data_IF_164598329469
#
_entry.id   IF_164598329469
#
_cell.length_a   1.000
_cell.length_b   1.000
_cell.length_c   1.000
_cell.angle_alpha   90.00
_cell.angle_beta   90.00
_cell.angle_gamma   90.00
#
_symmetry.space_group_name_H-M   'P 1'
#
loop_
_entity.id
_entity.type
_entity.pdbx_description
1 polymer ?
#
# COMPACT_ATOMS: atom_id res chain seq x y z
N UNK A 1 -6.87 26.56 7.78
CA UNK A 1 -7.41 25.47 7.38
C UNK A 1 -8.77 24.99 6.93
N UNK A 2 -9.53 23.96 6.38
CA UNK A 2 -10.79 24.16 6.98
C UNK A 2 -10.58 22.60 6.75
N UNK A 3 -11.65 22.20 8.26
CA UNK A 3 -11.54 20.50 8.57
C UNK A 3 -12.46 19.42 7.48
N UNK A 4 -12.13 18.52 6.45
CA UNK A 4 -13.11 17.76 6.27
C UNK A 4 -13.75 16.30 6.45
N UNK A 5 -14.49 16.16 7.28
CA UNK A 5 -14.78 15.24 7.99
C UNK A 5 -15.46 14.01 6.81
N UNK A 6 -14.80 12.77 7.02
CA UNK A 6 -15.55 11.67 6.44
C UNK A 6 -17.00 11.37 7.16
N UNK A 7 -17.73 11.17 6.18
CA UNK A 7 -19.19 10.89 6.52
C UNK A 7 -19.92 9.74 6.74
N UNK A 8 -20.14 8.89 7.58
CA UNK A 8 -20.85 7.78 7.67
C UNK A 8 -21.91 8.01 7.47
N UNK A 9 -22.18 8.83 6.13
CA UNK A 9 -23.87 8.72 6.38
C UNK A 9 -23.96 7.05 5.10
N UNK A 10 -25.36 7.10 5.30
CA UNK A 10 -26.12 6.54 3.99
C UNK A 10 -26.90 6.98 3.18
N UNK A 11 -26.57 7.28 1.83
CA UNK A 11 -27.66 7.77 0.15
C UNK A 11 -27.68 6.59 -0.01
N UNK A 12 -28.97 6.89 -0.73
CA UNK A 12 -29.21 6.17 -1.87
C UNK A 12 -28.11 5.64 -2.83
N UNK A 13 -27.46 4.71 -2.85
CA UNK A 13 -26.52 4.58 -3.96
C UNK A 13 -27.56 4.77 -5.09
N UNK A 14 -26.40 5.49 -6.28
CA UNK A 14 -26.46 4.78 -7.40
C UNK A 14 -25.81 4.59 -9.05
N UNK A 15 -26.10 4.12 -9.61
CA UNK A 15 -25.25 3.09 -11.00
C UNK A 15 -25.23 4.37 -11.43
N UNK A 16 -23.52 4.40 -11.38
CA UNK A 16 -23.15 5.14 -12.95
C UNK A 16 -23.73 4.81 -14.18
N UNK A 17 -24.02 5.64 -15.14
CA UNK A 17 -24.29 5.45 -16.54
C UNK A 17 -23.32 6.51 -17.19
N UNK A 18 -22.42 5.90 -18.08
CA UNK A 18 -21.82 6.56 -19.51
C UNK A 18 -22.87 6.31 -20.86
N UNK A 19 -22.73 7.11 -21.70
CA UNK A 19 -23.46 7.10 -22.72
C UNK A 19 -22.04 7.75 -23.63
N UNK A 20 -21.72 7.03 -24.33
CA UNK A 20 -20.62 7.12 -25.96
C UNK A 20 -21.77 7.28 -26.81
N UNK A 21 -21.59 8.21 -27.67
CA UNK A 21 -22.07 8.43 -29.06
C UNK A 21 -21.10 8.50 -30.13
N UNK A 22 -20.92 7.69 -31.12
CA UNK A 22 -20.34 7.87 -32.48
C UNK A 22 -20.78 8.90 -33.26
N UNK A 23 -20.39 9.86 -33.91
CA UNK A 23 -20.79 11.21 -34.83
C UNK A 23 -19.78 10.53 -35.87
N UNK A 24 -18.97 10.25 -36.04
CA UNK A 24 -18.20 10.07 -37.33
C UNK A 24 -17.74 8.66 -37.53
N UNK A 25 -17.74 7.84 -38.76
CA UNK A 25 -16.74 6.80 -39.23
C UNK A 25 -15.15 7.37 -39.58
N UNK A 26 -14.35 6.22 -39.49
CA UNK A 26 -13.12 6.44 -40.28
C UNK A 26 -13.13 6.53 -42.04
N UNK A 27 -13.30 6.82 -43.00
CA UNK A 27 -13.91 6.89 -44.35
C UNK A 27 -12.64 6.55 -44.66
N UNK A 28 -12.64 4.93 -44.89
CA UNK A 28 -12.51 4.00 -46.21
C UNK A 28 -10.71 3.27 -45.72
N UNK A 29 -10.57 3.29 -44.63
CA UNK A 29 -9.24 2.38 -43.72
C UNK A 29 -9.89 1.51 -42.85
N UNK A 30 -9.03 0.39 -42.19
CA UNK A 30 -9.70 -0.22 -41.46
C UNK A 30 -9.02 0.43 -40.36
N UNK A 31 -10.07 0.82 -39.32
CA UNK A 31 -9.87 1.49 -37.89
C UNK A 31 -10.50 0.00 -36.72
N UNK A 32 -9.23 0.56 -35.47
CA UNK A 32 -9.61 0.34 -34.26
C UNK A 32 -10.46 1.26 -33.17
N UNK A 33 -11.38 0.91 -32.51
CA UNK A 33 -12.15 1.54 -31.68
C UNK A 33 -12.09 0.69 -30.21
N UNK A 34 -11.27 1.70 -29.64
CA UNK A 34 -10.69 0.95 -28.10
C UNK A 34 -11.59 1.51 -27.18
N UNK A 35 -12.63 0.79 -26.37
CA UNK A 35 -12.64 1.48 -25.21
C UNK A 35 -11.00 1.28 -23.87
N UNK A 36 -10.69 2.28 -23.35
CA UNK A 36 -10.28 1.99 -21.96
C UNK A 36 -10.58 2.04 -21.02
N UNK A 37 -10.39 1.33 -19.94
CA UNK A 37 -11.42 1.39 -18.54
C UNK A 37 -10.13 1.59 -17.82
N UNK A 38 -10.14 2.49 -16.91
CA UNK A 38 -8.86 2.79 -15.79
C UNK A 38 -9.08 2.49 -14.49
N UNK A 39 -8.06 1.61 -13.96
CA UNK A 39 -8.97 1.51 -12.45
C UNK A 39 -8.15 2.35 -11.35
N UNK A 40 -8.47 2.30 -10.12
CA UNK A 40 -7.96 3.38 -9.27
C UNK A 40 -6.27 3.08 -9.13
N UNK A 41 -5.55 1.85 -9.37
CA UNK A 41 -3.97 1.99 -9.06
C UNK A 41 -3.82 2.29 -10.33
N UNK A 42 -4.73 2.92 -11.41
CA UNK A 42 -3.68 3.47 -12.94
C UNK A 42 -3.83 2.00 -13.88
N UNK A 43 -3.96 0.92 -13.28
CA UNK A 43 -3.80 0.05 -14.78
C UNK A 43 -5.48 -0.16 -14.98
N UNK A 44 -5.39 -0.56 -16.45
CA UNK A 44 -5.95 -0.70 -17.32
C UNK A 44 -6.36 -1.76 -18.06
N UNK A 45 -7.78 -1.89 -18.40
CA UNK A 45 -8.67 -3.33 -18.98
C UNK A 45 -8.89 -2.48 -20.77
N UNK A 46 -8.67 -2.99 -21.68
CA UNK A 46 -9.19 -2.72 -22.90
C UNK A 46 -10.59 -3.56 -23.60
N UNK A 47 -11.30 -3.01 -24.64
CA UNK A 47 -11.52 -4.09 -24.96
C UNK A 47 -11.89 -3.05 -26.53
N UNK A 48 -11.35 -4.04 -27.97
CA UNK A 48 -11.21 -3.16 -28.87
C UNK A 48 -12.42 -4.31 -30.06
N UNK A 49 -12.52 -2.89 -30.90
CA UNK A 49 -13.59 -3.37 -32.17
C UNK A 49 -12.96 -3.33 -33.20
N UNK A 50 -12.51 -3.70 -34.06
CA UNK A 50 -11.67 -3.67 -35.47
C UNK A 50 -12.59 -3.78 -36.55
N UNK A 51 -12.56 -2.55 -37.39
CA UNK A 51 -13.74 -2.81 -38.65
C UNK A 51 -12.44 -2.46 -40.06
N UNK A 52 -13.79 -2.64 -41.26
CA UNK A 52 -12.73 -2.75 -42.82
C UNK A 52 -13.76 -2.36 -43.55
N UNK A 53 -13.63 -0.94 -44.18
CA UNK A 53 -14.12 -0.57 -45.30
C UNK A 53 -14.24 0.57 -44.86
N UNK A 54 -16.17 0.68 -44.50
CA UNK A 54 -16.72 2.14 -44.41
C UNK A 54 -18.63 2.05 -43.57
N UNK A 55 -17.30 1.07 -42.52
CA UNK A 55 -18.67 1.02 -41.27
C UNK A 55 -19.76 2.14 -41.10
N UNK A 56 -20.36 2.31 -40.85
CA UNK A 56 -21.57 3.06 -40.13
C UNK A 56 -21.21 3.22 -38.80
N UNK A 57 -21.50 4.14 -38.41
CA UNK A 57 -21.83 4.32 -36.36
C UNK A 57 -22.50 3.18 -36.23
N UNK A 58 -23.46 2.90 -36.71
CA UNK A 58 -24.37 1.89 -36.23
C UNK A 58 -23.70 0.44 -36.09
N UNK A 59 -22.62 0.33 -36.61
CA UNK A 59 -21.75 -1.06 -37.04
C UNK A 59 -21.08 -0.81 -36.15
N UNK A 60 -20.55 0.10 -35.93
CA UNK A 60 -19.45 0.94 -34.86
C UNK A 60 -19.68 0.39 -33.13
N UNK A 61 -20.59 0.99 -33.33
CA UNK A 61 -21.30 1.55 -31.79
C UNK A 61 -21.72 -0.57 -31.37
N UNK A 62 -22.66 -1.45 -32.53
CA UNK A 62 -22.99 -2.45 -32.08
C UNK A 62 -21.95 -3.59 -32.04
N UNK A 63 -20.46 -3.42 -32.73
CA UNK A 63 -19.40 -4.02 -32.40
C UNK A 63 -18.78 -4.11 -31.25
N UNK A 64 -18.67 -2.59 -30.32
CA UNK A 64 -17.98 -2.11 -29.69
C UNK A 64 -18.79 -2.80 -28.33
N UNK A 65 -20.02 -2.67 -28.61
CA UNK A 65 -21.33 -3.35 -27.05
C UNK A 65 -21.17 -4.79 -27.18
N UNK A 66 -21.15 -5.43 -28.45
CA UNK A 66 -20.85 -7.07 -28.38
C UNK A 66 -19.48 -7.40 -27.58
N UNK A 67 -18.16 -6.62 -28.50
CA UNK A 67 -17.17 -6.89 -28.07
C UNK A 67 -16.61 -6.88 -26.25
N UNK A 68 -17.69 -5.92 -25.77
CA UNK A 68 -17.54 -5.35 -24.00
C UNK A 68 -18.50 -6.49 -23.59
N UNK A 69 -19.30 -6.61 -23.70
CA UNK A 69 -20.26 -7.98 -23.30
C UNK A 69 -19.81 -9.26 -23.40
N UNK A 70 -18.94 -9.49 -24.07
CA UNK A 70 -18.02 -10.71 -24.57
C UNK A 70 -16.66 -10.21 -23.84
N UNK A 71 -16.25 -9.97 -22.89
CA UNK A 71 -15.43 -9.56 -22.26
C UNK A 71 -15.75 -10.48 -21.02
N UNK A 72 -14.40 -11.31 -20.31
CA UNK A 72 -14.09 -11.69 -19.51
C UNK A 72 -13.09 -11.31 -18.40
N UNK A 73 -12.78 -10.00 -18.99
CA UNK A 73 -12.37 -8.84 -17.92
C UNK A 73 -12.85 -8.89 -16.54
N UNK A 74 -12.63 -9.02 -15.17
CA UNK A 74 -13.00 -8.96 -14.05
C UNK A 74 -13.73 -7.72 -14.14
N UNK A 75 -12.86 -6.44 -14.49
CA UNK A 75 -13.36 -4.90 -13.74
C UNK A 75 -14.34 -4.73 -15.22
N UNK A 76 -14.19 -5.62 -16.66
CA UNK A 76 -15.13 -5.09 -17.49
C UNK A 76 -16.72 -5.61 -17.19
N UNK A 77 -16.66 -7.28 -16.49
CA UNK A 77 -17.45 -7.71 -16.58
C UNK A 77 -18.51 -7.10 -15.50
N UNK A 78 -18.46 -5.91 -14.75
CA UNK A 78 -19.05 -5.89 -13.29
C UNK A 78 -19.77 -4.37 -14.50
N UNK A 79 -19.99 -4.10 -15.45
CA UNK A 79 -20.24 -3.24 -16.18
C UNK A 79 -20.91 -3.19 -17.41
N UNK A 80 -22.29 -3.29 -17.50
CA UNK A 80 -22.97 -3.87 -18.79
C UNK A 80 -23.35 -2.70 -19.48
N UNK A 81 -23.08 -3.45 -20.97
CA UNK A 81 -22.97 -2.48 -21.97
C UNK A 81 -24.50 -2.75 -22.73
N UNK A 82 -25.13 -1.73 -23.17
CA UNK A 82 -26.47 -1.54 -24.06
C UNK A 82 -26.32 -0.94 -25.19
N UNK A 83 -27.20 -1.05 -26.28
CA UNK A 83 -26.82 -0.08 -27.75
C UNK A 83 -28.09 0.31 -27.61
N UNK A 84 -29.06 1.45 -26.97
CA UNK A 84 -30.18 1.47 -27.26
C UNK A 84 -30.79 2.25 -28.47
N UNK A 85 -29.93 3.01 -28.73
CA UNK A 85 -30.28 3.72 -30.07
C UNK A 85 -29.07 3.73 -30.82
N UNK A 86 -28.71 3.19 -32.45
CA UNK A 86 -28.22 3.34 -33.26
C UNK A 86 -27.31 4.77 -33.07
N UNK A 87 -25.97 3.94 -33.13
CA UNK A 87 -24.28 4.79 -33.18
C UNK A 87 -24.61 5.27 -32.16
N UNK A 88 -24.90 4.32 -30.36
CA UNK A 88 -24.34 4.36 -29.49
C UNK A 88 -24.14 3.50 -28.41
N UNK A 89 -23.32 3.37 -27.62
CA UNK A 89 -22.94 2.40 -26.59
C UNK A 89 -23.35 2.99 -24.92
N UNK A 90 -24.42 2.54 -24.66
CA UNK A 90 -24.35 2.99 -22.86
C UNK A 90 -24.03 1.84 -21.90
N UNK A 91 -22.64 2.56 -20.92
CA UNK A 91 -22.31 1.40 -19.75
C UNK A 91 -22.72 1.61 -18.85
N UNK A 92 -23.37 0.97 -17.84
CA UNK A 92 -24.10 1.12 -16.83
C UNK A 92 -23.42 0.21 -15.63
N UNK A 93 -23.01 0.86 -14.76
CA UNK A 93 -22.58 -0.11 -13.33
C UNK A 93 -23.72 -1.34 -12.94
N UNK A 94 -23.29 -2.15 -12.65
CA UNK A 94 -24.00 -3.53 -12.51
C UNK A 94 -24.24 -3.36 -11.09
N UNK A 95 -22.87 -2.55 -10.08
CA UNK A 95 -23.52 -2.76 -8.67
C UNK A 95 -23.67 -0.91 -8.55
N UNK A 96 -25.21 -0.62 -8.00
CA UNK A 96 -25.04 1.17 -7.63
C UNK A 96 -24.06 1.74 -6.09
N UNK A 97 -23.57 2.68 -6.62
CA UNK A 97 -22.61 3.25 -5.57
C UNK A 97 -21.14 2.47 -6.53
N UNK A 98 -20.39 2.08 -6.74
CA UNK A 98 -19.43 1.73 -7.54
C UNK A 98 -19.49 2.27 -8.53
N UNK A 99 -18.16 3.34 -8.53
CA UNK A 99 -17.72 4.16 -9.96
C UNK A 99 -17.16 3.15 -10.64
N UNK A 100 -16.75 4.03 -12.12
CA UNK A 100 -15.98 3.28 -13.70
C UNK A 100 -15.30 4.30 -14.23
N UNK A 101 -14.17 4.03 -14.29
CA UNK A 101 -13.90 5.37 -15.62
C UNK A 101 -13.28 4.14 -16.61
N UNK A 102 -14.27 4.89 -17.86
CA UNK A 102 -14.01 4.37 -19.12
C UNK A 102 -14.02 5.41 -20.05
N UNK A 103 -12.75 5.80 -20.90
CA UNK A 103 -12.95 6.26 -22.26
C UNK A 103 -12.83 5.14 -23.31
N UNK A 104 -13.36 6.16 -24.38
CA UNK A 104 -13.16 5.58 -26.05
C UNK A 104 -11.82 6.37 -26.87
N UNK A 105 -11.02 5.47 -27.50
CA UNK A 105 -10.08 6.19 -28.34
C UNK A 105 -10.70 5.38 -29.94
N UNK A 106 -10.85 6.42 -31.10
CA UNK A 106 -9.82 5.53 -32.23
C UNK A 106 -8.51 5.81 -32.87
N UNK A 107 -8.02 4.54 -33.45
CA UNK A 107 -6.62 4.82 -34.30
C UNK A 107 -6.65 5.64 -35.34
N UNK A 108 -7.95 5.87 -36.14
CA UNK A 108 -7.87 6.89 -37.40
C UNK A 108 -8.69 7.90 -36.74
N UNK A 109 -9.40 8.97 -37.79
CA UNK A 109 -10.38 9.98 -37.86
C UNK A 109 -11.75 9.93 -37.13
N UNK A 110 -12.45 8.50 -36.74
CA UNK A 110 -13.36 8.52 -36.50
C UNK A 110 -13.97 9.30 -34.90
N UNK A 111 -15.10 10.00 -34.67
CA UNK A 111 -15.48 10.55 -34.06
C UNK A 111 -16.19 10.36 -32.87
N UNK A 112 -16.32 10.73 -31.61
CA UNK A 112 -16.60 10.18 -30.80
C UNK A 112 -17.28 11.75 -29.63
N UNK A 113 -18.53 11.57 -29.17
CA UNK A 113 -18.89 11.79 -27.99
C UNK A 113 -18.58 11.14 -26.41
N UNK A 114 -18.62 11.42 -25.37
CA UNK A 114 -18.32 10.77 -23.93
C UNK A 114 -19.26 12.28 -23.00
N UNK A 115 -20.28 11.33 -22.51
CA UNK A 115 -20.95 11.93 -21.44
C UNK A 115 -21.30 11.28 -19.97
N UNK A 116 -21.55 11.51 -18.84
CA UNK A 116 -21.81 11.20 -17.56
C UNK A 116 -23.37 11.39 -17.19
N UNK A 117 -23.93 10.11 -17.80
CA UNK A 117 -25.36 10.39 -18.07
C UNK A 117 -26.06 10.66 -16.45
N UNK A 118 -25.60 9.47 -15.59
CA UNK A 118 -26.15 9.50 -14.33
C UNK A 118 -24.81 9.57 -13.86
N UNK A 119 -24.44 10.02 -12.60
CA UNK A 119 -23.32 10.27 -11.94
C UNK A 119 -23.03 8.98 -11.11
N UNK A 120 -22.13 8.58 -10.28
CA UNK A 120 -22.29 7.82 -9.38
C UNK A 120 -22.44 8.53 -8.07
N UNK A 121 -23.34 8.20 -7.05
CA UNK A 121 -23.54 8.22 -5.87
C UNK A 121 -23.29 7.03 -4.95
N UNK A 122 -22.18 6.76 -4.01
CA UNK A 122 -21.80 5.92 -3.12
C UNK A 122 -21.08 6.06 -2.07
N UNK A 123 -21.68 5.46 -0.99
CA UNK A 123 -21.35 5.82 0.49
C UNK A 123 -19.69 5.17 0.61
N UNK A 124 -19.76 4.49 0.04
CA UNK A 124 -17.94 4.00 -0.13
C UNK A 124 -16.85 4.71 -1.25
N UNK A 125 -17.67 5.67 -1.65
CA UNK A 125 -16.62 6.49 -2.76
C UNK A 125 -15.81 8.04 -2.10
N UNK A 126 -14.99 8.21 -2.50
CA UNK A 126 -13.98 9.16 -1.91
C UNK A 126 -14.02 10.40 -2.88
N UNK A 127 -14.63 10.23 -4.23
CA UNK A 127 -14.87 11.26 -5.03
C UNK A 127 -16.10 11.60 -4.85
N UNK A 128 -17.10 10.96 -3.56
CA UNK A 128 -18.64 11.36 -3.89
C UNK A 128 -18.25 12.66 -2.76
N UNK A 129 -18.41 14.15 -3.35
CA UNK A 129 -19.24 15.07 -2.45
C UNK A 129 -19.84 15.11 -1.55
N UNK A 130 -21.01 14.29 -1.25
CA UNK A 130 -21.59 14.00 -0.56
C UNK A 130 -21.46 13.19 0.64
N UNK A 131 -20.46 12.46 0.71
CA UNK A 131 -19.48 11.85 1.45
C UNK A 131 -18.67 12.65 2.71
N UNK A 132 -18.62 13.90 2.22
CA UNK A 132 -17.69 15.01 3.14
C UNK A 132 -18.48 15.97 3.70
N UNK A 133 -17.84 16.45 5.36
CA UNK A 133 -18.89 17.36 5.66
C UNK A 133 -19.30 18.79 5.08
N UNK A 134 -18.42 19.10 4.37
CA UNK A 134 -17.86 20.20 3.22
C UNK A 134 -18.90 20.06 2.49
N UNK A 135 -19.37 18.91 2.18
CA UNK A 135 -20.47 18.27 0.84
C UNK A 135 -19.15 19.05 -0.86
N UNK A 136 -17.91 18.58 -0.30
CA UNK A 136 -16.90 19.04 -1.11
C UNK A 136 -16.11 17.48 -1.38
N UNK A 137 -15.43 17.21 -2.01
CA UNK A 137 -14.11 16.10 -1.76
C UNK A 137 -12.96 17.10 -1.51
N UNK A 138 -11.83 16.96 -0.44
CA UNK A 138 -10.69 17.18 -0.07
C UNK A 138 -10.24 18.06 -1.29
N UNK A 139 -9.78 19.29 -1.10
CA UNK A 139 -9.23 20.57 -1.97
C UNK A 139 -7.95 20.58 -0.90
N UNK A 140 -6.94 21.34 -2.06
CA UNK A 140 -5.90 21.82 -1.31
C UNK A 140 -5.98 22.60 0.19
N UNK A 141 -5.03 21.52 1.09
CA UNK A 141 -4.99 22.69 2.43
C UNK A 141 -5.75 22.28 3.26
N UNK A 142 -6.68 21.17 2.12
CA UNK A 142 -7.66 20.96 3.95
C UNK A 142 -7.07 19.43 5.07
N UNK A 143 -7.82 19.61 6.31
CA UNK A 143 -7.37 19.16 7.22
C UNK A 143 -8.49 17.71 6.62
N UNK A 144 -7.58 16.64 6.18
CA UNK A 144 -9.25 15.24 5.98
C UNK A 144 -9.16 14.53 7.69
N UNK A 145 -10.14 14.52 8.27
CA UNK A 145 -10.45 14.03 9.15
C UNK A 145 -11.68 12.79 9.12
N UNK A 146 -11.14 11.19 9.09
CA UNK A 146 -11.73 9.99 9.10
C UNK A 146 -11.74 9.93 10.55
N UNK A 147 -12.80 9.62 10.99
CA UNK A 147 -13.26 9.20 12.19
C UNK A 147 -15.01 8.06 12.76
N UNK A 148 -15.42 8.04 13.20
CA UNK A 148 -16.38 7.01 13.74
C UNK A 148 -17.41 8.37 13.37
N UNK A 149 -19.04 7.69 13.52
CA UNK A 149 -20.20 8.39 13.42
C UNK A 149 -20.26 8.62 14.92
N UNK A 150 -20.46 10.56 15.01
CA UNK A 150 -20.53 10.95 16.11
C UNK A 150 -22.11 10.40 16.89
N UNK A 151 -22.88 9.70 16.68
CA UNK A 151 -23.95 9.20 17.06
C UNK A 151 -24.03 7.83 18.03
N UNK A 152 -22.53 7.30 17.66
CA UNK A 152 -22.36 6.11 17.28
C UNK A 152 -22.91 5.30 16.29
N UNK A 153 -22.21 4.01 16.05
CA UNK A 153 -22.53 3.09 14.83
C UNK A 153 -21.23 2.46 14.07
N UNK A 154 -21.57 1.99 12.77
CA UNK A 154 -20.79 1.09 11.66
C UNK A 154 -19.79 2.36 11.22
N UNK A 155 -18.90 2.27 11.32
CA UNK A 155 -18.24 3.57 9.49
C UNK A 155 -17.95 2.96 8.49
N UNK A 156 -18.34 3.86 7.94
CA UNK A 156 -18.30 3.37 6.49
C UNK A 156 -17.12 3.48 5.76
N UNK A 157 -16.44 2.77 5.15
CA UNK A 157 -15.42 1.92 4.12
C UNK A 157 -15.36 3.14 3.01
N UNK A 158 -13.94 3.28 3.07
CA UNK A 158 -13.20 3.86 2.11
C UNK A 158 -13.08 3.36 0.58
N UNK A 159 -13.82 2.89 -0.01
CA UNK A 159 -13.36 1.60 -1.41
C UNK A 159 -12.50 1.93 -2.42
N UNK A 160 -13.64 3.55 -3.23
CA UNK A 160 -13.66 3.70 -4.02
C UNK A 160 -13.27 5.45 -4.03
N UNK A 161 -12.80 5.53 -5.20
CA UNK A 161 -12.33 6.80 -6.01
C UNK A 161 -10.96 7.38 -5.16
N UNK A 162 -10.30 6.36 -5.04
CA UNK A 162 -9.02 6.31 -4.60
C UNK A 162 -7.61 6.55 -5.21
N UNK A 163 -7.38 7.27 -6.28
CA UNK A 163 -6.59 8.21 -6.76
C UNK A 163 -6.75 9.31 -6.56
N UNK A 164 -6.39 10.14 -5.29
CA UNK A 164 -6.46 11.53 -4.70
C UNK A 164 -5.11 12.20 -5.02
N UNK A 165 -4.11 11.94 -5.61
CA UNK A 165 -2.97 12.18 -5.52
C UNK A 165 -3.04 12.85 -6.38
N UNK A 166 -3.57 13.80 -6.79
CA UNK A 166 -3.43 15.45 -7.68
C UNK A 166 -3.78 16.46 -6.94
N UNK A 167 -4.41 16.21 -5.55
CA UNK A 167 -4.47 16.76 -4.64
C UNK A 167 -3.57 17.38 -3.28
N UNK A 168 -3.29 18.27 -3.04
CA UNK A 168 -1.64 18.20 -1.85
C UNK A 168 -3.19 18.97 -0.77
N UNK A 169 -3.47 17.99 0.05
CA UNK A 169 -4.09 18.04 1.24
C UNK A 169 -3.35 18.58 2.53
N UNK A 170 -3.56 18.74 3.54
CA UNK A 170 -2.62 19.44 4.18
C UNK A 170 -2.53 18.31 5.98
N UNK A 171 -3.44 17.55 6.37
CA UNK A 171 -3.30 16.48 6.80
C UNK A 171 -4.56 15.95 6.50
N UNK A 172 -3.76 14.16 7.01
CA UNK A 172 -4.57 13.13 6.81
C UNK A 172 -4.65 12.51 7.99
N UNK A 173 -6.11 12.65 8.86
CA UNK A 173 -5.92 12.03 10.06
C UNK A 173 -7.00 11.16 9.95
N UNK A 174 -6.79 9.74 10.66
CA UNK A 174 -7.66 9.14 10.94
C UNK A 174 -7.81 8.50 12.87
N UNK A 175 -8.79 8.52 13.16
CA UNK A 175 -8.95 8.58 14.57
C UNK A 175 -9.22 7.00 15.22
N UNK A 176 -9.13 6.90 16.24
CA UNK A 176 -8.83 5.47 17.08
C UNK A 176 -10.09 4.63 17.01
N UNK A 177 -11.35 5.18 17.41
CA UNK A 177 -12.60 4.96 16.43
C UNK A 177 -13.15 4.43 15.40
N UNK A 178 -12.23 4.56 14.75
CA UNK A 178 -12.64 4.27 13.30
C UNK A 178 -11.64 3.26 12.80
N UNK A 179 -13.31 2.06 12.30
CA UNK A 179 -12.78 0.95 12.25
C UNK A 179 -13.58 0.39 11.05
N UNK A 180 -13.35 0.65 10.00
CA UNK A 180 -13.57 0.44 8.54
C UNK A 180 -12.87 0.29 7.41
N UNK A 181 -13.03 -0.24 6.03
CA UNK A 181 -11.52 0.09 5.71
C UNK A 181 -11.29 0.95 4.61
N UNK A 182 -10.08 1.21 4.79
CA UNK A 182 -9.20 2.06 3.77
C UNK A 182 -8.55 1.56 2.53
N UNK A 183 -9.27 1.73 1.33
CA UNK A 183 -8.97 1.27 0.06
C UNK A 183 -9.67 -0.38 -0.02
N UNK A 184 -9.01 -1.11 -1.06
CA UNK A 184 -9.97 -2.55 -0.61
C UNK A 184 -8.79 -3.97 -1.56
N UNK A 185 -9.29 -4.95 -1.62
CA UNK A 185 -8.77 -6.19 -2.13
C UNK A 185 -9.62 -6.77 -3.17
N UNK A 186 -8.91 -6.66 -4.20
CA UNK A 186 -9.87 -7.00 -5.64
C UNK A 186 -8.87 -7.83 -6.50
N UNK A 187 -9.35 -9.28 -6.87
CA UNK A 187 -8.62 -10.13 -7.65
C UNK A 187 -6.90 -10.32 -6.88
N UNK A 188 -6.72 -10.59 -5.62
CA UNK A 188 -5.13 -10.72 -5.43
C UNK A 188 -4.34 -9.55 -5.04
N UNK A 189 -5.07 -7.92 -5.83
CA UNK A 189 -4.60 -6.92 -5.82
C UNK A 189 -5.47 -6.28 -4.53
N UNK A 190 -3.82 -4.93 -3.81
CA UNK A 190 -4.42 -4.19 -3.11
C UNK A 190 -4.34 -2.67 -4.08
N UNK A 191 -5.48 -2.13 -3.84
CA UNK A 191 -6.33 -0.71 -3.94
C UNK A 191 -5.68 0.14 -3.10
N UNK A 192 -4.53 1.30 -3.29
CA UNK A 192 -4.21 2.06 -2.19
C UNK A 192 -5.01 3.00 -2.19
N UNK A 193 -5.43 3.97 -1.15
CA UNK A 193 -5.69 5.47 -0.83
C UNK A 193 -4.94 6.28 -1.77
N UNK A 194 -4.48 6.69 -2.41
CA UNK A 194 -3.51 7.80 -3.21
C UNK A 194 -3.73 9.57 -2.77
N UNK A 195 -3.31 9.45 -1.60
CA UNK A 195 -3.11 10.76 -1.22
C UNK A 195 -1.82 11.40 -1.21
N UNK A 196 -1.68 13.07 -1.25
CA UNK A 196 -0.20 13.75 -1.04
C UNK A 196 -0.58 14.69 0.29
N UNK A 197 -0.58 14.02 1.45
CA UNK A 197 -0.48 14.89 2.73
C UNK A 197 0.79 15.71 3.07
N UNK A 198 0.63 16.88 3.55
CA UNK A 198 1.75 17.34 4.21
C UNK A 198 1.77 16.71 6.12
N UNK A 199 0.88 15.89 6.33
CA UNK A 199 1.23 15.68 8.10
C UNK A 199 0.62 14.46 7.94
N UNK A 200 0.69 12.52 8.50
CA UNK A 200 -0.31 11.83 8.58
C UNK A 200 -0.36 10.98 9.66
N UNK A 201 -1.28 11.07 10.71
CA UNK A 201 -1.91 10.84 11.51
C UNK A 201 -2.72 9.81 11.72
N UNK A 202 -2.37 8.32 12.13
CA UNK A 202 -3.04 6.95 11.25
C UNK A 202 -3.18 5.90 12.72
N UNK A 203 -4.73 6.21 13.46
CA UNK A 203 -4.49 5.23 14.88
C UNK A 203 -6.17 4.51 14.85
N UNK A 204 -6.57 4.11 13.52
CA UNK A 204 -7.47 3.27 12.85
C UNK A 204 -8.02 1.88 14.21
N UNK A 205 -8.68 1.73 13.92
CA UNK A 205 -9.05 0.03 14.74
C UNK A 205 -9.51 -0.68 13.84
N UNK A 206 -9.15 -0.26 12.65
CA UNK A 206 -9.88 -1.16 11.14
C UNK A 206 -8.30 -2.67 10.87
N UNK A 207 -9.29 -3.41 10.80
CA UNK A 207 -8.32 -4.23 9.81
C UNK A 207 -7.64 -4.48 9.03
N UNK A 208 -8.22 -3.20 8.11
CA UNK A 208 -7.69 -3.12 6.52
C UNK A 208 -7.40 -1.78 6.66
N UNK A 209 -6.37 -1.29 6.04
CA UNK A 209 -6.19 0.16 5.33
C UNK A 209 -5.08 0.29 4.29
N UNK A 210 -4.65 0.45 3.32
CA UNK A 210 -3.69 0.69 2.31
C UNK A 210 -3.61 2.12 1.62
N UNK A 211 -2.53 2.51 2.34
CA UNK A 211 -2.42 4.14 1.94
C UNK A 211 -0.93 4.49 1.28
N UNK A 212 -1.30 4.84 0.10
CA UNK A 212 -0.24 5.67 -0.50
C UNK A 212 -0.23 7.45 -0.35
N UNK A 213 1.00 7.63 0.18
CA UNK A 213 0.82 8.71 0.51
C UNK A 213 1.76 9.78 -0.21
N UNK A 214 2.06 9.36 -1.21
CA UNK A 214 2.85 10.35 -2.24
C UNK A 214 3.84 10.62 -2.25
N UNK A 215 4.42 11.57 -2.48
CA UNK A 215 5.82 12.17 -2.20
C UNK A 215 6.30 13.38 -1.87
N UNK A 216 5.59 13.68 -0.99
CA UNK A 216 5.56 14.75 0.70
C UNK A 216 7.06 13.85 1.31
N UNK A 217 7.95 15.27 1.47
CA UNK A 217 8.99 14.56 2.66
C UNK A 217 8.20 14.83 4.05
N UNK A 218 7.26 13.84 4.49
CA UNK A 218 6.62 13.62 5.60
C UNK A 218 7.18 12.31 6.61
N UNK A 219 6.33 12.67 8.16
CA UNK A 219 7.10 11.78 9.00
C UNK A 219 5.42 11.71 9.41
N UNK A 220 4.97 10.29 9.14
CA UNK A 220 3.92 9.45 9.55
C UNK A 220 4.37 9.12 11.27
N UNK A 221 2.98 9.31 11.84
CA UNK A 221 2.60 8.51 12.83
C UNK A 221 1.82 7.60 12.90
N UNK A 222 1.90 6.08 13.19
CA UNK A 222 0.96 5.19 13.57
C UNK A 222 0.83 4.11 14.74
N UNK A 223 -0.51 4.35 14.61
CA UNK A 223 -0.88 3.61 16.20
C UNK A 223 -2.15 2.80 15.64
N UNK A 224 -2.17 1.70 15.07
CA UNK A 224 -3.11 1.02 14.53
C UNK A 224 -3.36 -0.18 15.69
N UNK A 225 -4.74 0.29 16.24
CA UNK A 225 -5.53 -1.41 16.73
C UNK A 225 -6.43 -2.92 16.07
N UNK A 226 -5.90 -2.66 14.32
CA UNK A 226 -6.59 -3.80 13.87
C UNK A 226 -5.61 -4.96 14.14
N UNK A 227 -6.36 -5.68 13.74
CA UNK A 227 -5.89 -7.28 13.76
C UNK A 227 -6.61 -8.01 12.95
N UNK A 228 -5.89 -8.13 11.76
CA UNK A 228 -6.38 -8.51 10.32
C UNK A 228 -5.34 -9.89 10.47
N UNK A 229 -6.60 -10.76 9.67
CA UNK A 229 -6.63 -12.51 9.44
C UNK A 229 -5.00 -12.78 9.64
N UNK A 230 -4.42 -13.93 9.53
CA UNK A 230 -3.06 -14.41 9.15
C UNK A 230 -2.84 -13.80 7.68
N UNK A 231 -1.44 -13.54 7.19
CA UNK A 231 -0.52 -13.43 6.49
C UNK A 231 -1.37 -11.97 5.75
N UNK A 232 -2.28 -11.46 6.45
CA UNK A 232 -2.23 -10.05 6.14
C UNK A 232 -1.53 -8.92 7.58
N UNK A 233 -1.70 -7.62 7.11
CA UNK A 233 -1.32 -6.38 7.75
C UNK A 233 -2.60 -5.03 7.76
N UNK A 234 -3.02 -4.95 8.97
CA UNK A 234 -3.69 -4.00 9.37
C UNK A 234 -3.95 -2.65 8.78
N UNK A 235 -2.68 -2.31 8.58
CA UNK A 235 -2.35 -1.30 7.43
C UNK A 235 -1.41 -1.50 6.36
N UNK A 236 -1.25 -1.14 5.38
CA UNK A 236 -0.25 -1.29 4.20
C UNK A 236 0.35 -0.01 3.71
N UNK A 237 1.28 0.66 3.87
CA UNK A 237 1.75 1.72 3.42
C UNK A 237 2.64 1.91 2.56
N UNK A 238 2.74 2.89 1.75
CA UNK A 238 3.85 3.55 0.98
C UNK A 238 3.92 4.82 0.55
N UNK A 239 5.63 5.45 0.02
CA UNK A 239 5.38 6.39 -0.49
C UNK A 239 6.53 6.88 -0.56
N UNK A 240 6.94 7.89 -1.54
CA UNK A 240 8.01 7.62 -2.28
C UNK A 240 9.67 8.65 -1.78
N UNK A 241 8.81 9.17 -0.52
CA UNK A 241 9.86 10.30 0.04
C UNK A 241 9.56 10.03 1.99
N UNK A 242 9.31 9.28 2.56
CA UNK A 242 9.01 9.41 3.81
C UNK A 242 10.12 9.65 4.77
N UNK A 243 10.36 10.89 5.19
CA UNK A 243 11.55 11.50 6.43
C UNK A 243 11.67 10.17 7.34
N UNK A 244 10.76 10.26 8.19
CA UNK A 244 10.71 9.31 9.38
C UNK A 244 9.17 8.31 9.46
N UNK A 245 9.27 7.51 9.04
CA UNK A 245 7.70 6.50 9.49
C UNK A 245 7.89 6.04 11.66
N UNK A 246 7.19 6.86 11.92
CA UNK A 246 6.68 6.40 13.13
C UNK A 246 5.79 5.25 13.79
N UNK A 247 6.17 4.07 14.45
CA UNK A 247 5.12 3.34 14.17
C UNK A 247 5.21 2.60 16.10
N UNK A 248 3.94 2.76 16.61
CA UNK A 248 4.18 3.04 18.30
C UNK A 248 3.30 1.37 18.91
N UNK A 249 2.32 1.09 17.54
CA UNK A 249 0.98 0.21 17.97
C UNK A 249 1.12 -0.25 16.41
N UNK A 250 0.48 -1.61 16.33
CA UNK A 250 -0.58 -2.58 14.82
C UNK A 250 0.52 -3.14 14.06
N UNK A 251 -0.17 -3.79 13.63
CA UNK A 251 0.22 -4.92 12.11
C UNK A 251 0.60 -4.29 10.84
N UNK A 252 1.62 -3.74 10.00
CA UNK A 252 2.15 -2.69 9.46
C UNK A 252 2.57 -3.68 8.40
N UNK A 253 2.76 -3.08 7.20
CA UNK A 253 3.32 -3.96 5.73
C UNK A 253 3.65 -2.58 5.10
N UNK A 254 5.02 -2.02 5.23
CA UNK A 254 5.84 -0.81 4.19
C UNK A 254 6.18 -1.40 3.07
N UNK A 255 5.37 -0.94 2.10
CA UNK A 255 5.49 -1.45 0.78
C UNK A 255 5.79 -3.48 0.04
N UNK A 256 4.94 -3.78 0.77
CA UNK A 256 5.70 -5.66 1.56
C UNK A 256 4.10 -6.37 -0.01
N UNK A 257 3.45 -5.41 -0.75
CA UNK A 257 3.12 -6.17 -1.69
C UNK A 257 4.25 -6.71 -3.29
N UNK A 258 3.58 -7.66 -3.44
CA UNK A 258 4.63 -7.62 -5.48
C UNK A 258 4.78 -6.12 -6.13
N UNK A 259 5.54 -5.81 -6.19
CA UNK A 259 5.75 -4.62 -7.31
C UNK A 259 5.81 -3.32 -6.11
N UNK A 260 5.31 -3.00 -5.36
CA UNK A 260 5.24 -1.83 -4.25
C UNK A 260 7.02 -1.48 -4.23
N UNK A 261 6.61 -0.17 -3.89
CA UNK A 261 8.49 0.27 -3.53
C UNK A 261 7.77 1.51 -2.96
N UNK A 262 8.58 2.28 -1.94
CA UNK A 262 8.69 2.93 -0.71
C UNK A 262 10.19 3.49 -0.94
N UNK A 263 10.08 4.80 -0.65
CA UNK A 263 11.76 5.42 0.06
C UNK A 263 11.41 5.83 1.29
N UNK A 264 11.99 5.22 2.25
CA UNK A 264 12.03 5.96 4.09
C UNK A 264 13.58 6.03 4.66
N UNK A 265 13.90 6.98 4.77
CA UNK A 265 14.53 7.41 5.50
C UNK A 265 15.04 6.86 6.59
N UNK A 266 14.01 7.06 7.61
CA UNK A 266 14.14 6.71 9.11
C UNK A 266 12.99 5.66 8.86
N UNK A 267 12.75 4.75 10.41
CA UNK A 267 11.77 3.94 10.63
C UNK A 267 12.04 3.68 11.84
N UNK A 268 11.28 4.00 13.05
CA UNK A 268 11.12 4.20 14.07
C UNK A 268 10.11 3.00 14.37
N UNK A 269 10.40 1.53 14.99
CA UNK A 269 9.63 1.02 15.41
C UNK A 269 9.84 0.60 16.72
N UNK A 270 9.13 1.37 17.70
CA UNK A 270 8.57 1.61 19.06
C UNK A 270 7.56 0.70 19.87
N UNK A 271 6.93 0.84 20.75
CA UNK A 271 5.84 0.64 21.26
C UNK A 271 5.34 1.84 22.02
N UNK A 272 3.81 1.33 22.54
CA UNK A 272 2.95 2.26 23.35
C UNK A 272 3.05 2.02 24.58
N UNK A 273 2.86 0.58 25.34
CA UNK A 273 2.80 0.12 26.49
C UNK A 273 3.38 -1.38 26.74
N UNK A 274 3.30 -2.33 25.48
CA UNK A 274 3.65 -3.86 25.73
C UNK A 274 4.93 -4.00 24.95
N UNK A 275 6.45 -4.01 24.97
CA UNK A 275 7.72 -4.06 24.09
C UNK A 275 7.75 -5.08 23.26
N UNK A 276 6.95 -6.31 23.16
CA UNK A 276 7.62 -6.96 22.21
C UNK A 276 5.81 -7.09 21.66
N UNK A 277 4.18 -6.70 22.26
CA UNK A 277 3.50 -6.90 21.35
C UNK A 277 2.58 -5.60 20.69
N UNK A 278 2.99 -4.52 20.47
CA UNK A 278 2.47 -3.64 20.11
C UNK A 278 2.64 -3.15 18.70
N UNK A 279 3.92 -3.63 18.28
CA UNK A 279 4.23 -3.84 17.16
C UNK A 279 4.59 -4.89 16.26
N UNK A 280 3.71 -5.11 15.39
CA UNK A 280 4.04 -6.18 13.92
C UNK A 280 4.95 -5.51 12.70
N UNK A 281 5.60 -5.27 12.30
CA UNK A 281 6.00 -4.34 11.05
C UNK A 281 6.49 -5.60 10.16
N UNK A 282 6.24 -5.30 8.85
CA UNK A 282 7.12 -6.17 8.11
C UNK A 282 7.36 -4.56 6.79
N UNK A 283 8.63 -4.80 6.72
CA UNK A 283 9.36 -4.06 5.52
C UNK A 283 9.64 -4.78 3.89
N UNK A 284 8.91 -4.88 3.23
CA UNK A 284 8.57 -4.92 1.52
C UNK A 284 10.33 -5.17 1.22
N UNK A 285 10.47 -5.96 0.10
CA UNK A 285 11.72 -5.79 -0.52
C UNK A 285 12.10 -4.52 -1.44
N UNK A 286 10.89 -4.22 -1.58
CA UNK A 286 11.14 -2.88 -3.03
C UNK A 286 11.24 -1.61 -2.09
N UNK A 287 11.51 -1.58 -0.64
CA UNK A 287 12.02 -0.48 0.31
C UNK A 287 13.64 -0.27 0.13
N UNK A 288 13.29 1.33 -0.06
CA UNK A 288 14.94 2.22 0.77
C UNK A 288 15.05 2.39 1.26
N UNK A 289 15.48 1.87 2.22
CA UNK A 289 15.85 2.09 3.46
C UNK A 289 17.29 3.05 3.82
N UNK A 290 17.27 3.88 4.21
CA UNK A 290 18.63 4.24 5.30
C UNK A 290 19.18 3.46 6.81
N UNK A 291 17.88 4.24 7.33
CA UNK A 291 17.64 3.41 8.77
C UNK A 291 16.71 2.92 9.78
N UNK A 292 16.81 1.96 10.36
CA UNK A 292 15.87 0.97 11.35
C UNK A 292 16.20 1.27 12.79
N UNK A 293 15.09 2.09 13.65
CA UNK A 293 15.31 1.70 15.27
C UNK A 293 14.49 1.25 15.65
N UNK A 294 15.12 0.08 16.04
CA UNK A 294 13.80 -0.90 17.19
C UNK A 294 13.99 -0.80 18.40
N UNK A 295 12.94 0.01 19.20
CA UNK A 295 13.04 -0.32 20.50
C UNK A 295 12.45 -1.22 21.50
N UNK A 296 11.28 -1.96 20.42
CA UNK A 296 10.75 -2.98 20.43
C UNK A 296 10.45 -3.91 19.50
N UNK A 297 8.77 -4.36 19.82
CA UNK A 297 8.04 -5.16 18.83
C UNK A 297 8.88 -6.46 18.11
N UNK A 298 8.38 -6.55 17.21
CA UNK A 298 8.94 -7.49 15.92
C UNK A 298 8.68 -7.58 14.61
N UNK A 299 10.02 -7.05 14.35
CA UNK A 299 10.50 -6.42 12.39
C UNK A 299 10.99 -7.78 11.78
N UNK A 300 10.08 -7.82 10.56
CA UNK A 300 11.00 -8.33 9.49
C UNK A 300 11.23 -7.04 8.14
N UNK A 301 12.47 -7.75 8.46
CA UNK A 301 13.31 -6.43 7.26
C UNK A 301 13.46 -7.12 6.21
N UNK A 302 12.93 -7.22 5.40
CA UNK A 302 13.31 -7.48 3.63
C UNK A 302 13.72 -6.97 2.98
N UNK A 303 14.54 -5.34 3.08
CA UNK A 303 15.63 -4.66 2.14
C UNK A 303 16.46 -4.21 2.46
N UNK A 304 17.77 -3.88 1.92
CA UNK A 304 18.82 -3.24 2.57
C UNK A 304 18.72 -2.14 3.33
N UNK A 305 19.40 -2.29 4.27
CA UNK A 305 19.43 -0.89 5.53
C UNK A 305 20.99 -0.52 5.40
N UNK A 306 21.60 0.86 5.74
CA UNK A 306 22.77 1.14 5.91
C UNK A 306 22.84 0.63 7.43
N UNK A 307 21.84 1.30 8.29
CA UNK A 307 21.66 1.51 9.87
C UNK A 307 20.97 0.28 10.31
N UNK A 308 21.24 -0.29 11.36
CA UNK A 308 19.86 -0.88 12.10
C UNK A 308 20.40 -1.63 13.38
N UNK A 309 19.34 -0.64 14.24
CA UNK A 309 19.72 -0.58 15.82
C UNK A 309 18.83 -1.31 16.39
N UNK A 310 18.75 -2.69 17.37
CA UNK A 310 17.74 -2.97 17.85
C UNK A 310 18.23 -3.15 19.47
N UNK A 311 17.05 -2.41 19.61
CA UNK A 311 17.34 -2.55 21.90
C UNK A 311 17.11 -3.45 22.63
N UNK A 312 16.89 -4.06 23.52
CA UNK A 312 16.86 -5.04 24.55
C UNK A 312 15.60 -5.88 24.02
N UNK A 313 14.57 -5.19 23.92
CA UNK A 313 13.03 -6.01 23.93
C UNK A 313 12.73 -5.60 22.19
N UNK A 314 13.64 -5.33 21.70
CA UNK A 314 13.41 -5.65 20.16
C UNK A 314 13.87 -7.01 19.71
N UNK A 315 12.92 -7.70 18.54
CA UNK A 315 12.93 -8.85 17.64
C UNK A 315 13.03 -8.41 16.27
N UNK A 316 14.53 -8.43 15.65
CA UNK A 316 14.41 -8.32 14.41
C UNK A 316 14.71 -9.81 13.59
N UNK A 317 13.99 -9.99 12.62
CA UNK A 317 14.11 -11.04 11.41
C UNK A 317 14.56 -10.03 10.64
N UNK A 318 15.56 -10.86 9.59
CA UNK A 318 15.75 -10.29 8.24
C UNK A 318 15.19 -11.44 7.22
N UNK A 319 14.90 -10.75 6.27
CA UNK A 319 14.88 -12.27 4.66
C UNK A 319 15.06 -11.35 3.48
N UNK A 320 14.65 -11.93 2.43
CA UNK A 320 15.26 -11.50 0.67
C UNK A 320 17.04 -11.72 1.15
N UNK A 321 17.04 -10.75 0.45
CA UNK A 321 18.58 -10.45 -0.12
C UNK A 321 19.71 -9.03 -0.01
N UNK A 322 18.35 -8.57 1.48
CA UNK A 322 19.14 -6.98 1.15
C UNK A 322 20.23 -7.33 2.25
N UNK A 323 21.06 -6.17 1.64
CA UNK A 323 22.61 -6.30 2.28
C UNK A 323 21.95 -4.94 3.85
N UNK A 324 23.17 -5.39 4.98
CA UNK A 324 22.96 -4.23 6.11
C UNK A 324 23.99 -3.67 6.63
N UNK A 325 24.82 -2.42 6.21
CA UNK A 325 26.29 -1.87 6.59
C UNK A 325 26.39 -2.37 8.12
N UNK A 326 25.32 -2.16 9.38
CA UNK A 326 25.71 -1.77 10.25
C UNK A 326 24.53 -2.23 11.28
N UNK A 327 24.63 -3.38 12.05
CA UNK A 327 23.45 -3.82 12.60
C UNK A 327 24.11 -3.48 14.04
N UNK A 328 23.72 -2.93 14.70
CA UNK A 328 23.83 -2.35 16.58
C UNK A 328 22.88 -3.47 17.04
N UNK A 329 23.19 -4.35 17.53
CA UNK A 329 22.26 -5.40 18.75
C UNK A 329 22.53 -5.16 20.07
N UNK A 330 21.23 -5.25 20.62
CA UNK A 330 20.72 -5.25 21.91
C UNK A 330 20.22 -6.03 22.19
N UNK A 331 18.86 -6.24 21.24
CA UNK A 331 17.84 -7.32 21.47
C UNK A 331 17.94 -8.54 20.86
N UNK A 332 16.80 -9.55 20.18
CA UNK A 332 17.50 -10.14 19.15
C UNK A 332 17.28 -10.22 17.56
N UNK A 333 18.33 -10.64 17.27
CA UNK A 333 18.23 -11.52 15.80
C UNK A 333 18.31 -11.94 15.43
N UNK A 334 17.84 -12.53 13.97
CA UNK A 334 17.43 -14.19 13.45
C UNK A 334 17.82 -13.56 11.78
N UNK A 335 18.88 -13.09 11.60
CA UNK A 335 19.81 -12.97 10.22
C UNK A 335 19.11 -14.35 9.29
N UNK A 336 17.76 -13.76 8.53
CA UNK A 336 17.49 -15.42 7.27
C UNK A 336 17.51 -14.79 6.31
N UNK A 337 18.26 -13.50 5.86
CA UNK A 337 18.27 -12.91 4.92
C UNK A 337 19.57 -13.26 4.14
N UNK A 338 20.07 -13.80 2.99
CA UNK A 338 21.66 -13.94 1.85
C UNK A 338 22.13 -12.91 1.77
N UNK A 339 21.76 -11.71 1.98
CA UNK A 339 22.34 -10.17 2.16
C UNK A 339 23.73 -10.44 3.17
N UNK A 340 24.56 -9.55 2.92
CA UNK A 340 25.74 -9.30 3.54
C UNK A 340 25.76 -8.73 4.44
N UNK A 341 25.87 -8.91 5.77
CA UNK A 341 26.05 -7.69 7.16
C UNK A 341 27.66 -7.59 6.90
N UNK A 342 27.83 -5.94 6.46
CA UNK A 342 29.30 -6.11 6.48
C UNK A 342 29.64 -5.60 8.39
N UNK A 343 29.41 -5.13 9.25
CA UNK A 343 29.27 -4.88 10.83
C UNK A 343 28.53 -5.42 11.26
N UNK A 344 28.71 -6.37 12.75
CA UNK A 344 27.85 -6.27 13.69
C UNK A 344 28.39 -5.70 14.80
N UNK A 345 27.60 -5.30 15.88
CA UNK A 345 28.30 -4.72 16.78
C UNK A 345 27.13 -5.19 18.02
N UNK A 346 27.79 -6.31 18.45
CA UNK A 346 26.94 -6.96 19.49
C UNK A 346 27.53 -6.38 20.81
N UNK A 347 26.45 -5.88 21.37
CA UNK A 347 26.65 -5.56 22.74
C UNK A 347 26.14 -6.04 23.80
N UNK A 348 24.50 -6.74 23.93
CA UNK A 348 24.10 -7.40 24.38
C UNK A 348 22.69 -8.52 23.44
N UNK A 349 22.19 -9.30 23.85
CA UNK A 349 21.08 -9.78 23.67
C UNK A 349 21.36 -11.16 22.75
N UNK A 350 20.72 -11.41 21.30
CA UNK A 350 20.96 -13.10 21.21
C UNK A 350 20.90 -12.85 20.01
N UNK A 351 22.15 -13.23 18.85
CA UNK A 351 22.52 -13.44 17.43
C UNK A 351 21.96 -14.82 17.26
N UNK A 352 21.17 -15.18 16.61
CA UNK A 352 20.92 -16.50 15.91
C UNK A 352 20.58 -16.61 14.85
N UNK A 353 21.87 -17.16 13.59
CA UNK A 353 21.80 -18.22 12.56
C UNK A 353 21.08 -19.37 12.63
N UNK A 354 20.61 -20.24 13.50
CA UNK A 354 20.22 -21.40 13.47
C UNK A 354 18.96 -21.82 12.34
N UNK A 355 18.17 -20.70 12.44
CA UNK A 355 16.54 -20.36 11.89
C UNK A 355 16.63 -20.90 10.14
N UNK A 356 18.23 -20.57 9.73
CA UNK A 356 17.89 -20.77 8.42
C UNK A 356 19.50 -21.25 7.74
N UNK A 357 19.84 -22.26 7.04
CA UNK A 357 20.61 -22.69 6.51
C UNK A 357 21.49 -21.96 5.41
N UNK A 358 20.86 -21.55 4.74
CA UNK A 358 21.45 -20.41 3.67
C UNK A 358 22.59 -20.00 4.11
N UNK A 359 23.37 -19.91 3.17
CA UNK A 359 24.80 -19.55 2.81
C UNK A 359 24.64 -17.55 3.69
N UNK A 360 25.34 -17.10 4.45
CA UNK A 360 25.44 -16.25 4.76
C UNK A 360 27.26 -15.39 4.94
N UNK A 361 27.61 -14.03 4.67
CA UNK A 361 28.48 -13.39 5.00
C UNK A 361 28.27 -12.58 6.27
N UNK A 362 29.02 -12.37 7.03
CA UNK A 362 29.35 -11.49 7.91
C UNK A 362 30.81 -10.78 7.86
N UNK A 363 30.75 -9.69 7.56
CA UNK A 363 32.41 -9.12 7.30
C UNK A 363 33.28 -8.90 8.25
N UNK A 364 32.40 -8.22 9.12
CA UNK A 364 33.12 -8.09 10.94
C UNK A 364 31.99 -8.40 11.66
N UNK A 365 32.46 -8.89 12.88
CA UNK A 365 31.71 -9.46 13.76
C UNK A 365 32.30 -8.90 15.29
N UNK A 366 31.81 -7.47 15.51
CA UNK A 366 32.42 -6.75 17.08
C UNK A 366 31.63 -7.45 18.44
N UNK A 367 32.17 -8.02 19.45
CA UNK A 367 31.60 -8.53 20.59
C UNK A 367 31.53 -7.92 21.54
N UNK A 368 31.10 -6.66 21.79
CA UNK A 368 31.04 -5.90 22.94
C UNK A 368 30.05 -5.80 24.30
N UNK A 369 30.35 -6.80 24.96
CA UNK A 369 29.76 -7.54 26.59
C UNK A 369 29.30 -5.78 27.01
N UNK A 370 28.36 -5.47 27.80
CA UNK A 370 28.44 -4.67 29.05
C UNK A 370 28.00 -5.32 30.11
N UNK A 371 28.13 -5.13 31.08
CA UNK A 371 28.92 -5.45 32.60
C UNK A 371 28.49 -6.19 32.92
N UNK A 372 27.10 -6.77 32.92
CA UNK A 372 25.82 -7.02 33.69
C UNK A 372 25.69 -8.55 32.87
N UNK A 373 25.46 -8.74 31.18
CA UNK A 373 24.72 -9.75 30.56
C UNK A 373 25.71 -9.62 28.98
N UNK A 374 26.36 -11.03 28.95
CA UNK A 374 26.77 -11.44 28.31
C UNK A 374 26.03 -11.95 27.25
N UNK A 375 27.00 -11.19 25.45
CA UNK A 375 25.91 -11.68 24.30
C UNK A 375 26.01 -12.80 24.43
N UNK A 376 24.66 -13.99 23.08
CA UNK A 376 24.92 -14.76 23.11
C UNK A 376 25.07 -15.22 21.06
N UNK A 377 25.72 -16.18 21.17
CA UNK A 377 25.65 -16.15 19.57
C UNK A 377 25.59 -17.61 19.68
N UNK A 378 24.73 -18.13 18.40
CA UNK A 378 23.95 -19.22 17.73
C UNK A 378 24.76 -19.22 16.29
N UNK A 379 25.65 -20.51 15.98
CA UNK A 379 26.38 -20.41 15.02
C UNK A 379 25.95 -21.52 13.94
N UNK A 380 25.73 -21.36 12.53
CA UNK A 380 26.43 -22.89 11.80
C UNK A 380 27.11 -22.84 10.85
N UNK A 381 27.27 -24.13 10.29
CA UNK A 381 28.54 -24.02 9.58
C UNK A 381 27.80 -23.30 8.33
N UNK A 382 27.23 -22.84 7.55
CA UNK A 382 26.57 -22.11 6.66
C UNK A 382 27.20 -20.78 6.61
N UNK A 383 27.65 -20.28 8.07
CA UNK A 383 27.71 -18.87 8.15
C UNK A 383 29.43 -18.62 7.66
N UNK A 384 29.76 -17.45 7.03
CA UNK A 384 30.95 -16.93 6.44
C UNK A 384 31.61 -15.62 7.39
N UNK A 385 32.49 -15.82 8.32
CA UNK A 385 32.90 -14.44 9.00
C UNK A 385 34.40 -14.32 8.02
N UNK A 386 34.57 -13.09 7.50
CA UNK A 386 35.29 -12.72 6.33
C UNK A 386 36.63 -12.24 7.59
N UNK A 387 36.52 -11.26 8.26
CA UNK A 387 37.22 -11.12 9.51
C UNK A 387 37.69 -11.88 10.88
N UNK A 388 38.53 -12.22 11.30
CA UNK A 388 38.50 -13.13 12.56
C UNK A 388 37.39 -12.08 13.41
N UNK A 389 36.41 -12.80 14.09
CA UNK A 389 35.10 -12.45 15.28
C UNK A 389 36.24 -11.49 16.33
N UNK A 390 36.14 -10.48 16.84
CA UNK A 390 36.85 -9.51 18.07
C UNK A 390 35.86 -9.88 19.30
N UNK A 391 36.60 -10.76 20.35
CA UNK A 391 36.30 -11.57 21.05
C UNK A 391 36.29 -10.51 22.39
N UNK A 392 35.98 -10.32 23.72
CA UNK A 392 36.02 -9.22 24.58
C UNK A 392 37.18 -10.06 25.84
N UNK A 393 37.88 -8.79 25.64
CA UNK A 393 39.50 -9.30 26.80
C UNK A 393 38.58 -9.54 28.17
N UNK A 394 37.04 -9.09 28.56
CA UNK A 394 36.75 -8.80 29.89
C UNK A 394 35.34 -10.16 30.00
N UNK A 395 35.43 -11.08 31.23
CA UNK A 395 34.83 -12.27 31.58
C UNK A 395 33.72 -11.75 31.96
N UNK A 396 32.83 -11.38 30.69
CA UNK A 396 31.70 -11.28 30.87
C UNK A 396 30.88 -13.13 30.50
N UNK A 397 29.81 -13.57 31.01
CA UNK A 397 29.50 -14.78 30.58
C UNK A 397 29.27 -14.80 28.94
N UNK A 398 29.91 -14.45 27.69
CA UNK A 398 29.75 -15.16 26.71
C UNK A 398 29.24 -16.58 26.06
N UNK A 399 28.38 -16.98 25.62
CA UNK A 399 28.12 -17.68 25.23
C UNK A 399 28.44 -17.82 23.62
N UNK A 400 29.15 -18.75 23.02
CA UNK A 400 29.73 -19.44 21.41
C UNK A 400 28.95 -20.42 21.67
N UNK A 401 27.89 -20.99 20.93
CA UNK A 401 27.72 -22.17 20.28
C UNK A 401 27.66 -22.44 18.83
N UNK A 402 28.52 -23.65 18.64
CA UNK A 402 28.27 -23.84 17.61
C UNK A 402 27.44 -25.53 17.26
N UNK A 403 26.41 -25.30 16.37
CA UNK A 403 25.59 -26.21 15.96
C UNK A 403 26.00 -27.21 15.09
#
# INVERSE_FOLDING_TARGET
MAVNYWLNRQQTEVAQVKTFAITADSSGNTAVWTFTMTLDDGSTATVTYTEDGSPTTTEIATGLYNAWNASTHPAISRITATNPVAGTVVLTADTAGVPFSVALSDSDDGTHTETNTTANVGNNDYGTAGNWSLNAVPASTNDVVISAPASGGECTAIKYGLNQSAVDIATFRVTPDYNADIGRVEDGRVFYLRIDPDTVDYRSASNFAALDIGSANISPYIECNGFPSTGRHALYIKGSNIATLEVKKGNVGVAVQTGDTATVATILCAFLSNAQGDVQLKIGSGVTLTTLTQSGGQCDLGCAATTVSVSPDGVLTTSGTGAITTLNLNGTAYPNSTGTITTINLYAGVLDFRRDRSGRTVTTLNILPREQQGPTVYNTAAITFTNRPVMPTDVGTFRWTMA
#
